data_IF_325670497528
#
_entry.id   IF_325670497528
#
_cell.length_a   1.000
_cell.length_b   1.000
_cell.length_c   1.000
_cell.angle_alpha   90.00
_cell.angle_beta   90.00
_cell.angle_gamma   90.00
#
_symmetry.space_group_name_H-M   'P 1'
#
loop_
_entity.id
_entity.type
_entity.pdbx_description
1 polymer ?
#
# COMPACT_ATOMS: atom_id res chain seq x y z
N UNK A 1 -2.60 -30.61 90.84
CA UNK A 1 -1.92 -31.68 89.67
C UNK A 1 -1.84 -31.49 88.19
N UNK A 2 -0.93 -30.89 87.76
CA UNK A 2 -0.55 -29.98 86.55
C UNK A 2 -0.75 -31.41 85.46
N UNK A 3 -0.90 -30.45 84.37
CA UNK A 3 -0.64 -31.25 83.06
C UNK A 3 -0.71 -29.70 81.93
N UNK A 4 0.22 -29.57 81.33
CA UNK A 4 0.67 -28.68 80.48
C UNK A 4 0.11 -28.90 78.81
N UNK A 5 0.03 -27.99 77.74
CA UNK A 5 0.19 -27.86 76.32
C UNK A 5 -0.76 -27.87 75.78
N UNK A 6 -0.74 -27.12 74.74
CA UNK A 6 0.40 -25.62 73.97
C UNK A 6 -0.82 -24.90 73.15
N UNK A 7 -0.73 -23.76 73.10
CA UNK A 7 -0.76 -23.01 71.47
C UNK A 7 -1.13 -21.55 71.70
N UNK A 8 -0.16 -20.52 71.76
CA UNK A 8 -0.65 -19.54 71.15
C UNK A 8 -0.10 -19.09 69.56
N UNK A 9 -1.33 -18.87 68.86
CA UNK A 9 -0.59 -18.93 67.68
C UNK A 9 -1.66 -17.35 67.62
N UNK A 10 -0.48 -16.36 66.89
CA UNK A 10 -0.93 -15.37 66.34
C UNK A 10 -1.62 -15.19 64.92
N UNK A 11 -3.03 -14.78 65.41
CA UNK A 11 -3.87 -14.31 63.97
C UNK A 11 -3.27 -13.20 63.20
N UNK A 12 -3.08 -13.59 62.01
CA UNK A 12 -2.55 -12.10 61.03
C UNK A 12 -3.80 -12.03 60.05
N UNK A 13 -4.24 -11.17 59.93
CA UNK A 13 -5.57 -10.40 59.68
C UNK A 13 -5.00 -10.33 57.92
N UNK A 14 -6.44 -11.17 57.44
CA UNK A 14 -6.31 -11.19 55.81
C UNK A 14 -6.91 -9.65 55.35
N UNK A 15 -5.86 -8.90 54.73
CA UNK A 15 -6.28 -7.81 53.82
C UNK A 15 -6.46 -8.40 52.29
N UNK A 16 -7.32 -8.52 51.97
CA UNK A 16 -7.39 -8.96 50.23
C UNK A 16 -6.14 -8.53 49.53
N UNK A 17 -5.39 -9.35 48.65
CA UNK A 17 -4.40 -9.43 47.99
C UNK A 17 -4.10 -8.09 46.75
N UNK A 18 -3.62 -6.99 47.14
CA UNK A 18 -2.73 -6.29 45.86
C UNK A 18 -2.59 -6.56 45.04
N UNK A 19 -2.42 -8.08 44.85
CA UNK A 19 -1.99 -8.71 43.56
C UNK A 19 -3.16 -8.84 42.59
N UNK A 20 -4.19 -8.95 43.08
CA UNK A 20 -5.43 -9.11 42.14
C UNK A 20 -5.62 -7.54 41.02
N UNK A 21 -5.41 -6.09 41.50
CA UNK A 21 -5.41 -5.15 40.90
C UNK A 21 -4.42 -4.88 40.11
N UNK A 22 -2.97 -5.87 40.39
CA UNK A 22 -2.49 -6.08 38.77
C UNK A 22 -2.36 -6.45 37.92
N UNK A 23 -3.22 -7.53 38.13
CA UNK A 23 -3.09 -8.79 36.89
C UNK A 23 -4.17 -8.35 35.88
N UNK A 24 -5.29 -7.14 35.91
CA UNK A 24 -5.81 -6.84 34.75
C UNK A 24 -5.13 -5.50 34.53
N UNK A 25 -3.83 -5.00 34.41
CA UNK A 25 -3.62 -3.75 33.79
C UNK A 25 -2.40 -4.25 32.78
N UNK A 26 -1.66 -5.43 33.18
CA UNK A 26 -1.09 -5.84 32.13
C UNK A 26 -1.18 -6.66 30.97
N UNK A 27 -2.98 -6.17 31.06
CA UNK A 27 -3.79 -7.14 29.57
C UNK A 27 -3.53 -6.12 28.60
N UNK A 28 -3.42 -4.78 28.87
CA UNK A 28 -3.40 -3.83 27.30
C UNK A 28 -2.41 -3.40 27.33
N UNK A 29 -1.57 -3.25 26.94
CA UNK A 29 -0.49 -3.10 26.50
C UNK A 29 0.92 -3.86 25.54
N UNK A 30 0.38 -4.67 24.76
CA UNK A 30 1.02 -5.03 23.37
C UNK A 30 0.42 -5.06 22.35
N UNK A 31 -0.19 -4.00 21.79
CA UNK A 31 -0.81 -4.06 20.23
C UNK A 31 0.85 -3.71 19.82
N UNK A 32 1.61 -4.65 19.52
CA UNK A 32 2.56 -3.82 18.47
C UNK A 32 1.44 -4.06 17.03
N UNK A 33 1.29 -3.15 16.80
CA UNK A 33 0.72 -2.86 15.27
C UNK A 33 1.76 -3.45 14.64
N UNK A 34 1.32 -4.42 13.77
CA UNK A 34 2.03 -5.11 12.57
C UNK A 34 2.29 -3.79 11.50
N UNK A 35 3.65 -3.45 11.42
CA UNK A 35 3.40 -2.50 10.45
C UNK A 35 3.48 -2.70 9.33
N UNK A 36 2.56 -2.59 8.29
CA UNK A 36 1.92 -3.20 7.00
C UNK A 36 3.13 -3.15 6.17
N UNK A 37 3.41 -3.81 5.42
CA UNK A 37 4.79 -4.19 4.28
C UNK A 37 4.39 -3.20 3.15
N UNK A 38 5.64 -2.09 2.79
CA UNK A 38 5.42 -1.39 1.89
C UNK A 38 5.25 -1.85 0.38
N UNK A 39 4.56 -1.93 -0.35
CA UNK A 39 4.17 -2.01 -1.88
C UNK A 39 5.05 -1.44 -2.68
N UNK A 40 4.75 -0.01 -2.85
CA UNK A 40 5.35 0.85 -3.91
C UNK A 40 6.65 1.79 -2.81
N UNK A 41 7.34 2.35 -3.67
CA UNK A 41 8.47 3.67 -3.14
C UNK A 41 8.75 4.43 -4.26
N UNK A 42 8.30 5.83 -3.79
CA UNK A 42 8.61 6.84 -4.86
C UNK A 42 10.22 7.34 -4.35
N UNK A 43 10.86 7.85 -5.14
CA UNK A 43 12.11 8.91 -4.93
C UNK A 43 12.40 9.40 -6.25
N UNK A 44 13.66 9.90 -6.47
CA UNK A 44 13.97 10.78 -7.37
C UNK A 44 14.09 12.34 -6.82
N UNK A 45 13.67 12.91 -7.51
CA UNK A 45 13.31 14.96 -7.26
C UNK A 45 12.36 14.61 -5.96
N UNK A 46 12.30 13.76 -5.48
CA UNK A 46 11.10 13.87 -4.37
C UNK A 46 12.10 13.11 -2.82
N UNK A 47 12.02 13.29 -2.06
CA UNK A 47 12.33 13.07 -0.44
C UNK A 47 11.64 11.19 -0.99
N UNK A 48 12.30 10.05 -0.64
CA UNK A 48 12.40 8.94 -0.50
C UNK A 48 11.10 8.30 0.29
N UNK A 49 9.64 8.25 -0.47
CA UNK A 49 8.50 7.74 0.49
C UNK A 49 8.24 6.22 0.33
N UNK A 50 7.12 5.32 1.21
CA UNK A 50 7.12 4.18 0.55
C UNK A 50 6.30 3.83 1.01
N UNK A 51 4.78 3.64 0.23
CA UNK A 51 3.61 3.51 0.62
C UNK A 51 3.37 1.51 1.02
N UNK A 52 2.59 1.75 1.82
CA UNK A 52 1.47 0.47 2.30
C UNK A 52 0.70 0.19 0.96
N UNK A 53 0.02 -0.71 0.99
CA UNK A 53 -1.62 -1.13 0.51
C UNK A 53 -2.35 0.13 0.81
N UNK A 54 -2.46 -0.21 2.11
CA UNK A 54 -4.01 0.69 2.47
C UNK A 54 -3.97 1.88 2.36
N UNK A 55 -2.61 2.77 2.53
CA UNK A 55 -1.99 4.12 1.93
C UNK A 55 -2.22 4.30 1.02
N UNK A 56 -2.15 3.57 -0.08
CA UNK A 56 -2.32 3.81 -1.75
C UNK A 56 -4.04 3.42 -1.91
N UNK A 57 -4.80 2.67 -1.46
CA UNK A 57 -6.29 2.61 -1.19
C UNK A 57 -7.16 4.36 -0.88
N UNK A 58 -6.09 4.71 -0.04
CA UNK A 58 -6.72 6.00 0.74
C UNK A 58 -6.55 6.79 -0.29
N UNK A 59 -5.31 6.49 -0.89
CA UNK A 59 -5.06 7.92 -1.93
C UNK A 59 -5.86 7.70 -3.51
N UNK A 60 -6.54 6.47 -3.79
CA UNK A 60 -6.97 5.91 -5.25
C UNK A 60 -8.12 7.12 -5.29
N UNK A 61 -8.45 7.55 -6.16
CA UNK A 61 -8.90 8.59 -7.34
C UNK A 61 -9.55 8.95 -8.26
N UNK A 62 -8.98 7.33 -9.16
CA UNK A 62 -9.41 7.14 -10.43
C UNK A 62 -9.22 5.45 -10.78
N UNK A 63 -10.59 5.57 -11.34
CA UNK A 63 -11.13 4.20 -12.34
C UNK A 63 -11.09 4.14 -13.66
N UNK A 64 -10.18 2.75 -14.02
CA UNK A 64 -10.44 3.53 -15.59
C UNK A 64 -10.81 1.39 -16.29
N UNK A 65 -12.16 1.83 -16.73
CA UNK A 65 -12.72 0.41 -17.39
C UNK A 65 -12.05 0.34 -18.80
N UNK A 66 -11.14 -0.94 -19.44
CA UNK A 66 -10.45 -1.13 -20.15
C UNK A 66 -10.34 -2.31 -21.00
N UNK A 67 -10.20 -2.22 -22.06
CA UNK A 67 -9.51 -4.05 -22.71
C UNK A 67 -8.26 -3.49 -22.31
N UNK A 68 -7.18 -4.80 -22.54
CA UNK A 68 -6.14 -4.74 -22.29
C UNK A 68 -5.85 -6.00 -23.35
N UNK A 69 -3.92 -5.69 -23.94
CA UNK A 69 -4.02 -6.89 -24.55
C UNK A 69 -3.62 -8.46 -24.03
N UNK A 70 -4.01 -8.16 -22.79
CA UNK A 70 -3.13 -9.50 -21.86
C UNK A 70 -4.10 -9.89 -20.60
N UNK A 71 -5.74 -9.35 -20.88
CA UNK A 71 -7.11 -9.98 -20.95
C UNK A 71 -8.38 -9.63 -21.10
N UNK A 72 -9.17 -10.90 -21.13
CA UNK A 72 -10.48 -11.09 -22.14
C UNK A 72 -11.29 -10.16 -21.77
N UNK A 73 -11.26 -9.19 -22.33
CA UNK A 73 -12.70 -8.13 -22.47
C UNK A 73 -12.29 -6.94 -21.33
N UNK A 74 -13.65 -6.46 -21.49
CA UNK A 74 -13.07 -5.22 -20.68
C UNK A 74 -13.15 -5.20 -19.25
N UNK A 75 -11.98 -4.86 -18.53
CA UNK A 75 -11.92 -4.76 -17.07
C UNK A 75 -11.93 -3.49 -16.56
N UNK A 76 -12.10 -3.55 -15.36
CA UNK A 76 -12.29 -2.20 -14.22
C UNK A 76 -11.01 -1.87 -13.18
N UNK A 77 -10.32 -1.30 -13.33
CA UNK A 77 -8.90 -1.12 -12.67
C UNK A 77 -9.15 0.02 -11.84
N UNK A 78 -8.49 0.17 -10.36
CA UNK A 78 -8.69 0.82 -9.62
C UNK A 78 -7.31 1.11 -8.89
N UNK A 79 -6.65 2.72 -8.60
CA UNK A 79 -6.16 3.40 -7.80
C UNK A 79 -5.76 4.55 -8.12
N UNK A 80 -4.40 5.14 -7.74
CA UNK A 80 -3.71 6.25 -7.58
C UNK A 80 -3.59 6.72 -9.11
N UNK A 81 -4.25 7.92 -9.88
CA UNK A 81 -4.08 8.26 -10.60
C UNK A 81 -2.09 9.20 -10.88
N UNK A 82 -1.53 8.99 -12.27
CA UNK A 82 -0.22 9.49 -12.15
C UNK A 82 -0.27 10.75 -11.68
N UNK A 83 -1.21 11.78 -11.93
CA UNK A 83 -1.70 13.36 -11.70
C UNK A 83 -1.51 13.37 -10.26
N UNK A 84 -2.41 12.18 -9.50
CA UNK A 84 -2.47 12.54 -8.00
C UNK A 84 -1.27 12.02 -7.24
N UNK A 85 -0.46 10.90 -7.77
CA UNK A 85 0.44 10.83 -6.73
C UNK A 85 1.73 11.89 -6.89
N UNK A 86 1.68 12.29 -8.43
CA UNK A 86 2.63 13.54 -8.28
C UNK A 86 2.25 14.78 -7.52
N UNK A 87 0.73 14.98 -7.48
CA UNK A 87 0.18 16.46 -6.62
C UNK A 87 0.51 15.88 -5.13
N UNK A 88 0.48 14.67 -4.94
CA UNK A 88 0.57 14.33 -3.05
C UNK A 88 1.94 15.01 -2.72
N UNK A 89 3.08 15.03 -3.87
CA UNK A 89 4.85 15.44 -3.53
C UNK A 89 5.07 17.06 -4.21
N UNK A 90 3.78 17.91 -4.70
CA UNK A 90 4.33 18.91 -5.60
C UNK A 90 5.27 18.52 -6.47
N UNK A 91 4.99 17.61 -7.16
CA UNK A 91 5.98 17.45 -8.62
C UNK A 91 5.13 17.33 -9.54
N UNK A 92 3.54 18.19 -10.02
CA UNK A 92 3.19 18.03 -11.11
C UNK A 92 3.77 18.54 -12.64
N UNK A 93 3.88 17.93 -13.71
CA UNK A 93 4.73 18.08 -14.83
C UNK A 93 6.12 17.56 -14.69
N UNK A 94 6.13 16.50 -14.13
CA UNK A 94 7.22 15.94 -13.42
C UNK A 94 6.87 14.35 -14.59
N UNK A 95 8.09 14.14 -15.28
CA UNK A 95 7.89 12.48 -15.90
C UNK A 95 8.04 11.40 -14.63
N UNK A 96 7.36 10.54 -14.49
CA UNK A 96 8.05 9.31 -14.05
C UNK A 96 8.66 8.38 -14.78
N UNK A 97 9.77 7.26 -14.14
CA UNK A 97 10.21 6.17 -14.69
C UNK A 97 9.97 5.12 -13.31
N UNK A 98 9.10 4.08 -13.90
CA UNK A 98 8.35 3.15 -13.26
C UNK A 98 9.37 1.95 -13.42
N UNK A 99 9.30 1.18 -12.08
CA UNK A 99 10.23 -0.19 -12.13
C UNK A 99 8.98 -1.36 -11.50
N UNK A 100 9.64 -2.66 -12.18
CA UNK A 100 8.93 -3.68 -11.55
C UNK A 100 9.88 -4.65 -10.84
N UNK A 101 9.03 -5.24 -10.49
CA UNK A 101 9.84 -6.30 -9.05
C UNK A 101 11.07 -6.89 -9.59
N UNK A 102 11.20 -7.21 -11.45
CA UNK A 102 12.12 -7.90 -12.21
C UNK A 102 13.11 -6.60 -12.56
N UNK A 103 12.87 -5.80 -12.26
CA UNK A 103 13.87 -4.81 -12.91
C UNK A 103 13.28 -4.52 -14.27
N UNK A 104 12.57 -4.68 -14.67
CA UNK A 104 11.92 -3.58 -16.09
C UNK A 104 11.48 -2.77 -15.67
N UNK A 105 11.79 -1.51 -16.46
CA UNK A 105 11.49 -0.22 -16.42
C UNK A 105 10.82 0.47 -17.39
N UNK A 106 9.99 1.27 -17.26
CA UNK A 106 9.52 2.30 -18.30
C UNK A 106 9.35 3.10 -18.18
N UNK A 107 9.23 4.61 -18.82
CA UNK A 107 9.30 6.23 -19.15
C UNK A 107 8.06 6.18 -19.00
N UNK A 108 6.82 7.10 -18.01
CA UNK A 108 5.84 8.05 -18.30
C UNK A 108 6.14 8.93 -18.57
N UNK A 109 6.10 9.88 -19.60
CA UNK A 109 6.20 10.76 -20.01
C UNK A 109 5.12 11.73 -19.33
N UNK A 110 5.71 13.61 -19.28
CA UNK A 110 4.46 14.16 -18.72
C UNK A 110 3.27 14.92 -19.77
N UNK A 111 3.67 14.65 -20.97
CA UNK A 111 2.38 14.39 -21.93
C UNK A 111 1.27 13.69 -21.76
N UNK A 112 2.05 12.56 -22.04
CA UNK A 112 1.10 11.35 -21.20
C UNK A 112 0.46 11.23 -20.32
N UNK A 113 0.94 12.13 -18.83
CA UNK A 113 0.57 12.10 -17.52
C UNK A 113 -0.89 12.71 -18.24
N UNK A 114 -0.61 14.10 -18.60
CA UNK A 114 -1.56 15.29 -18.91
C UNK A 114 -2.81 14.79 -19.85
N UNK A 115 -2.40 13.86 -20.89
CA UNK A 115 -3.27 13.43 -21.81
C UNK A 115 -4.26 12.05 -21.14
N UNK A 116 -3.31 11.07 -21.17
CA UNK A 116 -4.25 10.10 -20.42
C UNK A 116 -4.56 9.46 -18.91
N UNK A 117 -3.42 10.33 -18.21
CA UNK A 117 -3.70 10.09 -17.21
C UNK A 117 -3.82 8.63 -16.20
N UNK A 118 -2.73 7.57 -16.56
CA UNK A 118 -2.23 6.44 -16.30
C UNK A 118 -2.91 6.48 -14.68
N UNK A 119 -3.19 5.02 -14.50
CA UNK A 119 -3.36 5.02 -13.15
C UNK A 119 -2.40 3.72 -12.83
N UNK A 120 -2.23 3.74 -11.16
CA UNK A 120 -1.62 2.81 -10.53
C UNK A 120 -2.28 2.24 -10.29
N UNK A 121 -3.04 1.12 -11.16
CA UNK A 121 -4.10 0.02 -10.44
C UNK A 121 -3.67 -0.60 -8.95
N UNK A 122 -4.52 -1.11 -7.82
CA UNK A 122 -3.85 -1.73 -7.02
C UNK A 122 -4.80 -3.10 -6.88
N UNK A 123 -6.32 -2.76 -7.64
CA UNK A 123 -7.74 -3.50 -7.61
C UNK A 123 -7.83 -3.91 -9.20
N UNK A 124 -8.08 -4.96 -9.58
CA UNK A 124 -8.80 -5.61 -10.76
C UNK A 124 -10.14 -6.14 -10.42
N UNK A 125 -11.07 -5.57 -11.01
CA UNK A 125 -12.23 -6.17 -11.05
C UNK A 125 -13.16 -5.95 -9.42
N UNK A 126 -12.56 -4.82 -8.41
CA UNK A 126 -12.88 -4.85 -7.21
C UNK A 126 -11.48 -5.72 -6.46
N UNK A 127 -10.81 -6.54 -6.83
CA UNK A 127 -10.19 -7.28 -5.83
C UNK A 127 -8.98 -6.99 -6.23
N UNK A 128 -8.10 -7.35 -4.98
CA UNK A 128 -6.64 -6.87 -4.67
C UNK A 128 -5.72 -7.98 -5.60
N UNK A 129 -4.79 -7.42 -6.87
CA UNK A 129 -4.00 -8.09 -7.64
C UNK A 129 -2.71 -8.62 -7.15
N UNK A 130 -3.04 -9.77 -6.87
CA UNK A 130 -1.94 -10.59 -6.32
C UNK A 130 0.00 -10.87 -7.59
N UNK A 131 0.36 -11.06 -6.81
CA UNK A 131 1.72 -10.82 -7.44
C UNK A 131 1.85 -12.08 -9.20
N UNK A 132 1.30 -12.83 -8.63
CA UNK A 132 0.87 -14.27 -9.66
C UNK A 132 0.07 -13.50 -11.02
N UNK A 133 -0.69 -12.56 -10.36
CA UNK A 133 -1.29 -11.94 -11.76
C UNK A 133 -1.56 -10.52 -12.03
N UNK A 134 -0.13 -10.07 -12.17
CA UNK A 134 0.19 -8.79 -12.44
C UNK A 134 0.34 -8.31 -11.46
N UNK A 135 0.13 -8.04 -10.24
CA UNK A 135 -0.16 -7.33 -8.90
C UNK A 135 1.44 -7.01 -8.69
N UNK A 136 1.71 -6.32 -7.14
CA UNK A 136 0.93 -6.01 -6.82
C UNK A 136 -0.19 -4.49 -6.88
N UNK A 137 0.77 -3.55 -7.98
CA UNK A 137 0.59 -2.87 -8.98
C UNK A 137 0.54 -2.71 -10.43
N UNK A 138 -0.32 -2.38 -11.35
CA UNK A 138 -0.28 -2.51 -12.41
C UNK A 138 -0.40 -0.87 -13.10
N UNK A 139 0.24 -0.10 -13.84
CA UNK A 139 0.02 1.01 -14.83
C UNK A 139 -0.86 0.33 -15.82
N UNK A 140 -2.10 1.69 -15.67
CA UNK A 140 -2.94 0.81 -16.75
C UNK A 140 -3.46 2.34 -17.44
N UNK A 141 -2.78 1.87 -18.66
CA UNK A 141 -3.95 3.32 -19.51
C UNK A 141 -5.34 2.95 -20.22
N UNK A 142 -6.11 4.13 -20.23
CA UNK A 142 -7.87 4.38 -20.44
C UNK A 142 -7.17 3.73 -21.80
N UNK A 143 -6.60 2.41 -22.46
CA UNK A 143 -6.91 1.78 -24.23
C UNK A 143 -8.30 2.79 -24.83
N UNK A 144 -9.11 2.38 -23.92
CA UNK A 144 -10.62 1.92 -24.51
C UNK A 144 -11.44 3.70 -24.71
N UNK A 145 -10.94 4.50 -23.93
CA UNK A 145 -10.95 5.73 -23.69
C UNK A 145 -10.85 6.49 -25.13
N UNK A 146 -9.61 6.57 -25.63
CA UNK A 146 -8.61 6.95 -26.76
C UNK A 146 -8.45 6.00 -28.16
N UNK A 147 -9.22 5.27 -27.49
CA UNK A 147 -9.25 4.20 -28.81
C UNK A 147 -7.46 3.65 -29.25
N UNK A 148 -6.80 3.45 -28.27
CA UNK A 148 -5.10 2.78 -28.34
C UNK A 148 -5.01 1.43 -28.30
N UNK A 149 -5.63 0.82 -28.47
CA UNK A 149 -5.76 -0.59 -28.24
C UNK A 149 -4.23 -1.25 -28.95
N UNK A 150 -4.03 -1.16 -30.11
CA UNK A 150 -2.80 -1.85 -31.12
C UNK A 150 -2.09 -0.84 -30.30
N UNK A 151 -1.48 0.27 -29.83
CA UNK A 151 -0.62 1.18 -29.51
C UNK A 151 0.49 0.51 -28.41
N UNK A 152 1.64 -0.75 -29.46
CA UNK A 152 2.45 -0.82 -28.75
C UNK A 152 3.47 0.10 -27.44
N UNK A 153 3.80 1.26 -27.68
CA UNK A 153 4.29 2.16 -27.07
C UNK A 153 3.87 2.21 -25.64
N UNK A 154 2.15 2.40 -25.89
CA UNK A 154 1.14 2.76 -24.45
C UNK A 154 1.50 0.88 -23.87
N UNK A 155 1.62 0.00 -24.18
CA UNK A 155 1.70 -1.11 -23.95
C UNK A 155 3.08 -1.30 -23.24
N UNK A 156 3.70 -1.33 -23.71
CA UNK A 156 5.28 -1.27 -22.74
C UNK A 156 5.18 -0.42 -21.81
N UNK A 157 4.47 0.53 -21.65
CA UNK A 157 4.25 1.43 -20.13
C UNK A 157 3.36 0.98 -19.25
N UNK A 158 2.58 0.02 -19.51
CA UNK A 158 1.88 -0.68 -18.82
C UNK A 158 2.49 -1.91 -17.71
N UNK A 159 3.56 -1.37 -16.99
CA UNK A 159 4.37 -1.79 -16.66
C UNK A 159 3.54 -2.73 -15.25
N UNK A 160 3.54 -4.09 -15.37
CA UNK A 160 3.30 -4.61 -13.95
C UNK A 160 3.93 -5.03 -13.13
N UNK A 161 3.50 -5.58 -11.44
CA UNK A 161 4.54 -5.49 -10.60
C UNK A 161 5.10 -4.57 -9.71
N UNK A 162 4.87 -3.29 -10.30
CA UNK A 162 5.40 -1.91 -10.08
C UNK A 162 5.71 -2.20 -8.73
N UNK A 163 6.90 -1.76 -8.13
CA UNK A 163 7.18 -1.10 -6.50
C UNK A 163 8.19 -0.22 -6.55
N UNK A 164 9.03 0.52 -7.66
CA UNK A 164 8.94 1.75 -7.59
C UNK A 164 9.00 2.42 -8.14
N UNK A 165 8.96 3.77 -8.30
CA UNK A 165 8.84 5.34 -9.22
C UNK A 165 9.87 6.29 -8.72
N UNK A 166 10.58 6.37 -9.84
CA UNK A 166 11.54 7.84 -9.73
C UNK A 166 10.81 8.48 -10.33
N UNK A 167 10.46 9.51 -9.78
CA UNK A 167 10.13 11.51 -10.24
C UNK A 167 11.12 11.90 -10.72
N UNK A 168 11.05 11.95 -11.97
CA UNK A 168 12.55 12.64 -13.49
C UNK A 168 13.02 13.78 -12.80
N UNK A 169 13.88 14.93 -12.47
CA UNK A 169 13.70 16.14 -12.72
C UNK A 169 13.08 16.83 -14.20
N UNK A 170 12.77 18.04 -13.84
CA UNK A 170 11.73 19.13 -14.95
C UNK A 170 13.16 19.42 -15.82
N UNK A 171 13.01 18.44 -17.12
CA UNK A 171 13.96 19.14 -18.50
C UNK A 171 13.38 20.31 -19.15
#
# INVERSE_FOLDING_TARGET
MTTYDPRHTISKSRYPNLLTLFALLCLMLVSHGVKARPILTLYGDVAKHSFTREELMQLADRTIETKTPWTEGKQVFLGVSAQKLLKTHDKQGHALKVHALNDYWSKIPTDEINKYNPVFAIKKNGEWMPIRDKGPIWVVYPLSEFNQYDNEILHSRMVWQVNRIEVLGKE
#
